data_IF_655911996070
#
_entry.id   IF_655911996070
#
_cell.length_a   1.000
_cell.length_b   1.000
_cell.length_c   1.000
_cell.angle_alpha   90.00
_cell.angle_beta   90.00
_cell.angle_gamma   90.00
#
_symmetry.space_group_name_H-M   'P 1'
#
loop_
_entity.id
_entity.type
_entity.pdbx_description
1 polymer ?
#
# COMPACT_ATOMS: atom_id res chain seq x y z
N UNK A 1 15.70 17.32 10.91
CA UNK A 1 15.98 17.12 12.12
C UNK A 1 16.99 16.31 11.72
N UNK A 2 17.90 15.81 13.15
CA UNK A 2 19.05 15.58 12.77
C UNK A 2 19.30 13.86 12.36
N UNK A 3 17.82 13.67 12.62
CA UNK A 3 17.24 12.17 11.79
C UNK A 3 16.77 11.88 10.79
N UNK A 4 16.83 12.90 10.19
CA UNK A 4 16.54 13.28 8.46
C UNK A 4 16.82 12.22 7.52
N UNK A 5 17.52 10.98 8.23
CA UNK A 5 17.71 10.14 6.98
C UNK A 5 17.31 8.93 7.63
N UNK A 6 16.55 8.88 8.62
CA UNK A 6 15.88 7.45 9.48
C UNK A 6 14.41 7.50 8.87
N UNK A 7 13.85 8.28 7.76
CA UNK A 7 12.41 8.40 7.19
C UNK A 7 12.65 7.73 5.71
N UNK A 8 12.30 6.53 5.58
CA UNK A 8 12.69 6.61 3.97
C UNK A 8 11.11 6.54 3.51
N UNK A 9 10.73 7.14 2.52
CA UNK A 9 9.54 7.57 1.89
C UNK A 9 9.67 6.24 1.03
N UNK A 10 8.88 4.97 1.41
CA UNK A 10 8.48 4.02 0.85
C UNK A 10 7.49 3.65 -0.26
N UNK A 11 6.25 4.35 -0.06
CA UNK A 11 5.37 4.60 -1.09
C UNK A 11 6.04 4.33 -2.33
N UNK A 12 5.56 3.78 -3.17
CA UNK A 12 5.08 3.59 -4.84
C UNK A 12 3.78 4.00 -5.16
N UNK A 13 3.74 5.49 -5.82
CA UNK A 13 2.58 5.79 -6.86
C UNK A 13 2.78 6.30 -7.82
N UNK A 14 2.58 6.31 -8.76
CA UNK A 14 2.16 7.27 -9.68
C UNK A 14 0.80 7.62 -9.75
N UNK A 15 0.37 9.09 -10.47
CA UNK A 15 -0.57 9.73 -10.78
C UNK A 15 -0.47 10.23 -12.01
N UNK A 16 -1.24 10.33 -13.34
CA UNK A 16 -1.39 10.90 -14.20
C UNK A 16 -2.60 11.97 -14.40
N UNK A 17 -2.35 13.52 -14.62
CA UNK A 17 -3.17 14.53 -14.95
C UNK A 17 -4.22 14.52 -14.23
N UNK A 18 -4.68 13.76 -12.90
CA UNK A 18 -5.85 13.63 -11.99
C UNK A 18 -6.58 12.75 -12.06
N UNK A 19 -6.33 11.89 -13.52
CA UNK A 19 -6.87 11.30 -14.10
C UNK A 19 -7.40 9.82 -13.81
N UNK A 20 -5.87 9.01 -13.77
CA UNK A 20 -5.46 7.67 -13.38
C UNK A 20 -4.29 7.78 -12.05
N UNK A 21 -5.01 6.43 -11.73
CA UNK A 21 -3.43 6.48 -10.29
C UNK A 21 -2.96 5.19 -10.35
N UNK A 22 -1.79 4.85 -10.25
CA UNK A 22 -1.72 3.42 -9.28
C UNK A 22 -0.79 3.92 -8.28
N UNK A 23 -1.17 2.58 -7.63
CA UNK A 23 -0.70 2.25 -6.18
C UNK A 23 -0.09 0.77 -6.02
N UNK A 24 1.47 0.40 -5.63
CA UNK A 24 1.71 -0.87 -5.83
C UNK A 24 3.25 -1.25 -4.81
N UNK A 25 3.23 -2.35 -4.71
CA UNK A 25 4.11 -2.63 -4.30
C UNK A 25 6.07 -2.52 -4.89
N UNK A 26 6.08 -2.58 -6.03
CA UNK A 26 7.13 -2.34 -7.12
C UNK A 26 7.56 -1.18 -7.38
N UNK A 27 8.31 -0.75 -7.82
CA UNK A 27 9.02 0.57 -8.32
C UNK A 27 9.12 0.65 -10.14
N UNK A 28 9.55 1.41 -10.26
CA UNK A 28 9.77 1.47 -11.76
C UNK A 28 11.39 1.03 -11.91
N UNK A 29 11.49 -0.05 -12.53
CA UNK A 29 12.55 -1.30 -12.71
C UNK A 29 12.93 -2.28 -12.97
N UNK A 30 13.63 -2.42 -14.48
CA UNK A 30 13.67 -3.73 -14.71
C UNK A 30 13.64 -5.05 -14.02
N UNK A 31 14.26 -4.44 -12.66
CA UNK A 31 14.85 -5.70 -11.39
C UNK A 31 13.38 -6.79 -11.53
N UNK A 32 12.28 -6.35 -11.10
CA UNK A 32 11.01 -6.72 -10.85
C UNK A 32 10.14 -7.91 -12.08
N UNK A 33 11.26 -7.66 -13.44
CA UNK A 33 11.12 -9.01 -14.52
C UNK A 33 11.74 -10.22 -14.32
N UNK A 34 12.94 -10.13 -13.45
CA UNK A 34 13.76 -10.92 -13.52
C UNK A 34 14.81 -11.07 -14.23
N UNK A 35 15.40 -12.05 -14.12
CA UNK A 35 16.40 -12.36 -15.38
C UNK A 35 17.10 -13.91 -15.58
N UNK A 36 16.10 -14.05 -16.62
CA UNK A 36 15.94 -15.36 -17.12
C UNK A 36 17.48 -16.20 -17.62
N UNK A 37 18.37 -15.59 -17.97
CA UNK A 37 19.79 -15.57 -18.13
C UNK A 37 20.47 -15.88 -17.21
N UNK A 38 20.01 -15.33 -16.03
CA UNK A 38 20.98 -15.67 -14.95
C UNK A 38 19.94 -16.77 -13.98
N UNK A 39 18.92 -17.30 -14.33
CA UNK A 39 18.01 -18.11 -13.60
C UNK A 39 17.31 -17.21 -12.26
N UNK A 40 17.02 -15.90 -12.43
CA UNK A 40 16.64 -14.91 -11.44
C UNK A 40 14.70 -15.06 -12.05
N UNK A 41 14.10 -15.49 -11.35
CA UNK A 41 12.48 -15.65 -11.52
C UNK A 41 11.72 -13.95 -11.32
N UNK A 42 10.91 -13.61 -12.15
CA UNK A 42 10.44 -12.52 -11.58
C UNK A 42 9.75 -12.15 -10.83
N UNK A 43 9.82 -10.96 -9.58
CA UNK A 43 9.25 -10.64 -8.46
C UNK A 43 7.91 -10.92 -8.53
N UNK A 44 7.32 -11.34 -7.39
CA UNK A 44 5.90 -11.35 -7.37
C UNK A 44 5.12 -10.41 -6.70
N UNK A 45 4.29 -9.17 -6.84
CA UNK A 45 3.91 -8.42 -6.52
C UNK A 45 2.17 -7.82 -6.86
N UNK A 46 1.77 -7.24 -5.89
CA UNK A 46 0.53 -6.53 -6.58
C UNK A 46 0.70 -4.95 -6.57
N UNK A 47 -0.27 -4.62 -7.54
CA UNK A 47 -0.52 -2.95 -7.53
C UNK A 47 -1.76 -2.76 -8.22
N UNK A 48 -2.50 -1.30 -7.93
CA UNK A 48 -3.89 -1.30 -8.44
C UNK A 48 -3.86 -0.29 -9.46
N UNK A 49 -4.56 -0.28 -10.53
CA UNK A 49 -4.91 1.17 -11.18
C UNK A 49 -5.91 1.39 -11.16
N UNK A 50 -6.27 3.11 -10.78
CA UNK A 50 -7.25 3.39 -10.32
C UNK A 50 -7.58 4.59 -10.94
N UNK A 51 -8.97 5.02 -11.07
CA UNK A 51 -9.97 5.84 -11.92
C UNK A 51 -10.77 5.99 -10.80
N UNK A 52 -11.22 7.33 -10.73
CA UNK A 52 -12.24 8.41 -10.31
C UNK A 52 -11.82 9.15 -8.81
N UNK A 53 -12.90 9.33 -7.75
CA UNK A 53 -12.31 10.65 -7.24
C UNK A 53 -10.90 10.05 -5.93
N UNK A 54 -10.77 9.00 -5.97
CA UNK A 54 -9.54 8.35 -5.31
C UNK A 54 -8.19 8.59 -5.90
N UNK A 55 -8.17 9.67 -6.83
CA UNK A 55 -6.84 9.35 -7.24
C UNK A 55 -6.55 11.14 -7.15
N UNK A 56 -7.19 12.07 -6.34
CA UNK A 56 -6.72 13.04 -5.59
C UNK A 56 -6.15 12.79 -4.32
N UNK A 57 -6.78 11.63 -4.09
CA UNK A 57 -5.39 11.24 -2.42
C UNK A 57 -4.31 10.57 -3.17
N UNK A 58 -4.01 10.27 -4.11
CA UNK A 58 -2.58 9.79 -4.13
C UNK A 58 -2.10 11.10 -4.59
N UNK A 59 -2.69 12.07 -5.82
CA UNK A 59 -2.07 13.27 -5.51
C UNK A 59 -1.71 14.13 -4.55
N UNK A 60 -2.73 13.76 -3.42
CA UNK A 60 -2.20 14.78 -2.50
C UNK A 60 -0.84 13.90 -1.06
N UNK A 61 -1.27 12.14 -1.17
CA UNK A 61 0.00 11.58 -0.85
C UNK A 61 1.21 11.90 -1.73
N UNK A 62 1.81 12.49 -2.67
CA UNK A 62 2.48 12.91 -3.52
C UNK A 62 3.19 14.28 -3.26
N UNK A 63 2.13 15.23 -3.60
CA UNK A 63 2.19 16.38 -2.54
C UNK A 63 2.64 16.68 -1.39
N UNK A 64 2.01 15.77 -0.44
CA UNK A 64 2.92 16.08 1.08
C UNK A 64 4.22 15.34 0.91
N UNK A 65 4.64 14.80 0.25
CA UNK A 65 6.18 13.85 0.01
C UNK A 65 6.93 15.17 -0.67
N UNK A 66 6.62 15.53 -1.41
CA UNK A 66 7.09 16.47 -2.40
C UNK A 66 7.59 17.95 -1.44
N UNK A 67 6.68 18.51 -0.63
CA UNK A 67 6.61 19.84 -0.20
C UNK A 67 7.83 19.20 1.75
N UNK A 68 8.19 17.85 1.56
CA UNK A 68 9.14 17.41 2.43
C UNK A 68 10.45 17.88 1.99
N UNK A 69 10.52 18.32 0.73
CA UNK A 69 12.32 18.10 -0.15
C UNK A 69 12.05 19.52 -0.47
N UNK A 70 11.24 20.20 -0.44
CA UNK A 70 11.49 21.71 -1.09
C UNK A 70 10.05 22.65 -1.31
N UNK A 71 10.02 23.61 -2.03
CA UNK A 71 9.13 24.25 -2.76
C UNK A 71 7.68 23.77 -2.86
N UNK A 72 6.99 23.86 -2.56
CA UNK A 72 5.24 23.27 -2.87
C UNK A 72 5.38 23.44 -4.62
N UNK A 73 4.72 22.17 -5.19
CA UNK A 73 4.32 21.94 -6.70
C UNK A 73 3.45 23.26 -6.87
N UNK A 74 3.78 23.67 -8.05
CA UNK A 74 2.48 24.46 -8.50
C UNK A 74 1.29 23.39 -8.81
N UNK A 75 -0.05 23.69 -8.00
CA UNK A 75 -0.68 22.50 -8.05
C UNK A 75 -2.34 23.39 -8.70
N UNK A 76 -2.44 23.21 -9.94
CA UNK A 76 -4.24 23.47 -10.64
C UNK A 76 -4.93 22.26 -10.46
N UNK A 77 -5.71 22.21 -9.36
CA UNK A 77 -6.32 20.92 -9.57
C UNK A 77 -6.98 21.36 -10.70
N UNK A 78 -7.33 19.83 -11.36
CA UNK A 78 -8.17 19.43 -12.33
C UNK A 78 -9.13 19.17 -11.82
N UNK A 79 -10.43 19.37 -12.37
CA UNK A 79 -12.00 19.07 -12.33
C UNK A 79 -12.06 17.36 -11.29
N UNK A 80 -12.52 17.18 -10.17
CA UNK A 80 -11.98 16.16 -9.70
C UNK A 80 -12.96 14.87 -10.59
N UNK A 81 -12.61 13.97 -10.74
CA UNK A 81 -13.04 12.55 -11.54
C UNK A 81 -14.25 11.99 -11.26
N UNK A 82 -15.00 12.15 -12.22
CA UNK A 82 -16.17 11.62 -11.79
C UNK A 82 -16.29 10.02 -11.37
N UNK A 83 -16.96 9.56 -10.26
CA UNK A 83 -17.16 8.23 -9.72
C UNK A 83 -17.71 6.97 -10.64
N UNK A 84 -16.47 6.29 -10.72
CA UNK A 84 -16.73 4.87 -11.44
C UNK A 84 -16.60 3.92 -10.54
N UNK A 85 -17.04 2.54 -11.18
CA UNK A 85 -16.86 1.40 -10.82
C UNK A 85 -17.78 0.95 -9.93
N UNK A 86 -17.91 -0.02 -9.11
CA UNK A 86 -18.77 -0.52 -7.95
C UNK A 86 -17.91 -0.42 -6.43
N UNK A 87 -16.45 -0.27 -6.79
CA UNK A 87 -16.04 -0.52 -5.35
C UNK A 87 -15.42 0.67 -4.83
N UNK A 88 -16.47 0.95 -3.52
CA UNK A 88 -15.81 2.13 -2.24
C UNK A 88 -14.58 2.12 -2.48
N UNK A 89 -13.66 2.88 -2.33
CA UNK A 89 -12.11 3.07 -1.97
C UNK A 89 -11.47 4.39 -1.27
N UNK A 90 -10.89 3.95 -0.68
CA UNK A 90 -10.02 4.92 -0.14
C UNK A 90 -8.88 4.84 0.11
N UNK A 91 -7.88 5.77 -0.22
CA UNK A 91 -6.41 5.73 -0.09
C UNK A 91 -6.09 6.11 1.56
N UNK A 92 -5.10 5.18 1.93
CA UNK A 92 -4.65 5.81 3.28
C UNK A 92 -3.25 5.52 3.24
N UNK A 93 -2.45 6.83 3.17
CA UNK A 93 -1.39 7.49 3.09
C UNK A 93 -0.91 7.70 4.41
N UNK A 94 0.35 6.45 4.77
CA UNK A 94 0.34 6.34 5.67
C UNK A 94 2.31 7.26 6.17
N UNK A 95 2.46 8.34 7.75
CA UNK A 95 3.53 8.68 7.88
C UNK A 95 4.22 8.29 8.30
N UNK A 96 5.49 8.06 8.56
CA UNK A 96 6.29 6.72 9.27
C UNK A 96 5.93 7.47 10.70
N UNK A 97 6.79 6.08 11.49
CA UNK A 97 6.06 6.25 13.14
C UNK A 97 4.84 6.32 13.97
N UNK A 98 3.68 5.99 12.90
CA UNK A 98 2.46 6.30 13.41
C UNK A 98 2.17 4.95 13.40
N UNK A 99 2.28 3.89 12.89
CA UNK A 99 1.71 2.30 13.14
C UNK A 99 0.17 2.33 12.81
N UNK A 100 -0.17 3.34 11.65
CA UNK A 100 -1.43 3.29 11.11
C UNK A 100 -2.02 1.60 10.55
N UNK A 101 -1.06 1.10 9.40
CA UNK A 101 -1.44 0.03 9.18
C UNK A 101 -1.73 -1.27 9.74
N UNK A 102 -1.30 -1.59 10.86
CA UNK A 102 -1.40 -2.45 12.08
C UNK A 102 -2.45 -2.48 12.86
N UNK A 103 -2.48 -0.56 12.80
CA UNK A 103 -4.42 -0.86 13.82
C UNK A 103 -5.84 -1.16 12.74
N UNK A 104 -5.02 -0.76 11.71
CA UNK A 104 -5.85 -1.51 10.17
C UNK A 104 -6.19 -2.66 10.01
N UNK A 105 -5.14 -3.18 9.95
CA UNK A 105 -4.87 -4.63 9.97
C UNK A 105 -5.74 -5.01 11.04
N UNK A 106 -5.31 -4.65 12.05
CA UNK A 106 -6.06 -5.54 13.28
C UNK A 106 -7.64 -5.18 13.40
N UNK A 107 -8.01 -4.67 12.71
CA UNK A 107 -8.97 -3.50 12.90
C UNK A 107 -10.10 -5.07 11.47
N UNK A 108 -9.63 -5.17 10.53
CA UNK A 108 -9.98 -5.40 9.05
C UNK A 108 -10.38 -6.95 9.66
N UNK A 109 -9.38 -7.91 10.52
CA UNK A 109 -9.06 -9.28 11.35
C UNK A 109 -10.28 -9.20 12.21
N UNK A 110 -10.56 -7.94 12.73
CA UNK A 110 -11.91 -8.17 13.69
C UNK A 110 -13.17 -8.18 13.08
N UNK A 111 -13.45 -7.34 11.94
CA UNK A 111 -14.11 -7.70 11.04
C UNK A 111 -14.69 -8.60 10.07
N UNK A 112 -13.99 -9.51 9.38
CA UNK A 112 -13.80 -10.25 8.59
C UNK A 112 -15.10 -11.43 9.05
N UNK A 113 -15.67 -11.64 8.00
CA UNK A 113 -16.86 -12.81 7.95
C UNK A 113 -16.63 -13.92 7.12
N UNK A 114 -15.64 -14.53 6.21
CA UNK A 114 -15.38 -15.47 5.03
C UNK A 114 -14.24 -15.13 4.89
N UNK A 115 -13.53 -14.53 4.88
CA UNK A 115 -12.09 -14.64 4.43
C UNK A 115 -11.09 -13.85 4.53
N UNK A 116 -9.66 -13.88 5.17
CA UNK A 116 -8.74 -12.79 5.31
C UNK A 116 -7.51 -13.43 4.40
N UNK A 117 -7.39 -12.94 3.26
CA UNK A 117 -6.21 -13.13 2.48
C UNK A 117 -4.75 -12.48 2.47
N UNK A 118 -3.72 -12.41 3.54
CA UNK A 118 -2.45 -11.54 3.19
C UNK A 118 -1.49 -11.79 2.49
N UNK A 119 -1.05 -10.94 1.77
CA UNK A 119 -0.06 -11.49 1.25
C UNK A 119 1.29 -10.02 1.35
N UNK A 120 2.33 -10.88 2.12
CA UNK A 120 2.88 -9.52 2.93
C UNK A 120 4.72 -9.77 2.64
N UNK A 121 5.77 -8.96 2.33
CA UNK A 121 6.95 -9.15 2.01
C UNK A 121 7.45 -9.14 3.13
N UNK A 122 7.28 -8.53 4.40
CA UNK A 122 7.68 -8.53 6.02
C UNK A 122 6.28 -8.86 7.07
N UNK A 123 6.23 -10.14 7.25
CA UNK A 123 5.26 -10.79 8.30
C UNK A 123 5.73 -10.39 9.61
N UNK A 124 5.28 -9.26 10.48
CA UNK A 124 5.50 -9.11 11.60
C UNK A 124 4.72 -8.98 12.65
N UNK A 125 4.91 -10.82 13.01
CA UNK A 125 4.08 -10.90 13.61
C UNK A 125 4.27 -10.77 15.55
N UNK A 126 3.90 -9.63 15.80
CA UNK A 126 3.80 -8.66 16.73
C UNK A 126 2.73 -9.61 17.55
N UNK A 127 2.64 -9.88 18.73
CA UNK A 127 1.43 -10.14 19.52
C UNK A 127 0.33 -10.22 19.60
N UNK A 128 0.30 -8.99 19.28
CA UNK A 128 -1.18 -8.31 19.64
C UNK A 128 -2.02 -8.70 17.72
N UNK A 129 -1.17 -8.37 16.75
CA UNK A 129 -2.00 -8.95 15.39
C UNK A 129 -1.63 -10.37 15.36
N UNK A 130 -0.84 -11.51 15.71
CA UNK A 130 -1.29 -12.40 16.04
C UNK A 130 -2.47 -12.86 16.49
N UNK A 131 -2.44 -12.13 17.71
CA UNK A 131 -3.86 -12.59 17.95
C UNK A 131 -5.16 -12.31 18.06
N UNK A 132 -4.97 -11.27 16.77
CA UNK A 132 -6.31 -10.81 16.12
C UNK A 132 -6.52 -11.67 14.97
N UNK A 133 -5.41 -12.60 14.22
CA UNK A 133 -5.84 -13.09 13.07
C UNK A 133 -6.05 -14.22 13.77
N UNK A 134 -5.38 -15.24 15.10
CA UNK A 134 -5.95 -15.94 15.26
C UNK A 134 -7.75 -16.00 16.12
N UNK A 135 -8.07 -14.78 16.29
CA UNK A 135 -9.50 -14.83 16.38
C UNK A 135 -10.16 -14.89 15.80
N UNK A 136 -10.20 -14.41 13.99
CA UNK A 136 -10.47 -14.16 13.16
C UNK A 136 -11.12 -15.90 13.00
N UNK A 137 -9.88 -16.79 12.74
CA UNK A 137 -9.73 -17.90 12.33
C UNK A 137 -10.80 -18.44 13.92
N UNK A 138 -10.99 -18.24 14.78
CA UNK A 138 -11.67 -18.99 15.65
C UNK A 138 -13.35 -18.13 15.59
N UNK A 139 -13.04 -16.89 14.76
CA UNK A 139 -14.95 -17.00 14.49
C UNK A 139 -15.13 -17.44 13.02
N UNK A 140 -14.82 -18.26 12.74
CA UNK A 140 -14.88 -19.26 11.41
C UNK A 140 -14.27 -18.74 9.99
N UNK A 141 -13.32 -17.52 9.99
CA UNK A 141 -12.74 -16.75 8.54
C UNK A 141 -11.88 -17.86 8.30
N UNK A 142 -11.87 -18.32 6.92
CA UNK A 142 -10.47 -18.01 6.28
C UNK A 142 -9.14 -17.79 6.20
N UNK A 143 -8.25 -17.16 6.95
CA UNK A 143 -6.97 -16.76 7.42
C UNK A 143 -5.84 -17.54 6.48
N UNK A 144 -5.02 -16.73 5.57
CA UNK A 144 -3.94 -17.13 4.94
C UNK A 144 -3.29 -15.93 4.63
N UNK A 145 -1.52 -16.71 4.75
CA UNK A 145 -0.72 -16.05 4.74
C UNK A 145 -0.07 -16.41 3.88
N UNK A 146 0.43 -15.19 2.87
CA UNK A 146 1.60 -15.56 1.43
C UNK A 146 2.88 -14.91 2.18
N UNK A 147 3.96 -15.26 2.61
CA UNK A 147 4.72 -14.27 3.25
C UNK A 147 6.52 -15.04 1.83
N UNK A 148 7.67 -14.74 2.31
CA UNK A 148 9.05 -15.17 1.49
C UNK A 148 8.96 -16.18 2.44
N UNK A 149 9.52 -17.48 1.35
CA UNK A 149 9.91 -18.84 2.29
C UNK A 149 11.30 -18.67 2.64
N UNK A 150 12.47 -17.52 2.84
CA UNK A 150 12.98 -17.41 3.02
C UNK A 150 13.60 -15.82 3.81
N UNK A 151 13.46 -15.40 4.67
CA UNK A 151 13.66 -13.97 4.85
C UNK A 151 15.54 -14.02 5.25
#
# INVERSE_FOLDING_TARGET
SPLGWVGRDHRKLLAVDGRVGSVSGVCVSAKWLGDAAHGVAPWRDSGLLIEGPAVRSIEAAFRDSWGGLGDPLPFDPAPEPAACGEVALRIIATQPAHGAMFRLDSLIAGMATESLWISDAYFVGIPTYVQALAAAVTDGVDVRLLVPGSN
#
